data_IF_853190943767
#
_entry.id   IF_853190943767
#
_cell.length_a   1.000
_cell.length_b   1.000
_cell.length_c   1.000
_cell.angle_alpha   90.00
_cell.angle_beta   90.00
_cell.angle_gamma   90.00
#
_symmetry.space_group_name_H-M   'P 1'
#
loop_
_entity.id
_entity.type
_entity.pdbx_description
1 polymer ?
#
# COMPACT_ATOMS: atom_id res chain seq x y z
N UNK A 1 8.44 16.97 -4.02
CA UNK A 1 7.68 16.01 -4.81
C UNK A 1 8.08 14.37 -4.00
N UNK A 2 6.83 13.77 -3.92
CA UNK A 2 6.76 13.07 -2.72
C UNK A 2 6.97 11.26 -3.78
N UNK A 3 8.01 10.35 -3.40
CA UNK A 3 8.29 9.45 -3.41
C UNK A 3 7.62 8.63 -2.71
N UNK A 4 6.90 8.09 -3.40
CA UNK A 4 5.51 6.92 -2.80
C UNK A 4 6.15 5.80 -3.30
N UNK A 5 6.77 5.09 -2.83
CA UNK A 5 6.98 3.87 -2.94
C UNK A 5 5.64 3.15 -2.54
N UNK A 6 5.15 2.59 -3.44
CA UNK A 6 3.28 2.14 -3.18
C UNK A 6 3.36 1.00 -2.28
N UNK A 7 3.12 1.22 -1.22
CA UNK A 7 2.87 -0.27 -0.34
C UNK A 7 1.81 0.22 0.33
N UNK A 8 0.68 -0.01 -0.13
CA UNK A 8 -0.74 0.06 0.47
C UNK A 8 -0.17 -0.78 1.40
N UNK A 9 -0.90 -0.77 3.20
CA UNK A 9 -0.79 -1.56 4.06
C UNK A 9 -2.83 -1.77 4.09
N UNK A 10 -2.81 -2.81 3.72
CA UNK A 10 -4.01 -3.14 4.10
C UNK A 10 -3.85 -4.45 5.93
N UNK A 11 -4.58 -3.00 6.53
CA UNK A 11 -4.20 -3.88 8.16
C UNK A 11 -5.37 -4.71 8.62
N UNK A 12 -5.32 -5.58 8.57
CA UNK A 12 -6.51 -6.96 8.84
C UNK A 12 -5.96 -7.33 10.29
N UNK A 13 -7.18 -6.97 11.41
CA UNK A 13 -7.34 -7.30 12.80
C UNK A 13 -8.28 -8.16 13.10
N UNK A 14 -7.81 -10.09 13.73
CA UNK A 14 -8.60 -10.74 14.00
C UNK A 14 -9.01 -10.32 15.58
N UNK A 15 -10.25 -10.73 16.00
CA UNK A 15 -10.99 -10.31 17.19
C UNK A 15 -11.47 -11.66 17.64
N UNK A 16 -11.21 -12.45 19.05
CA UNK A 16 -11.43 -13.73 18.90
C UNK A 16 -12.70 -13.43 19.25
N UNK A 17 -13.51 -15.09 18.79
CA UNK A 17 -14.66 -15.50 19.20
C UNK A 17 -14.62 -16.70 18.65
N UNK A 18 -14.63 -17.81 19.77
CA UNK A 18 -14.33 -19.41 19.34
C UNK A 18 -15.03 -20.11 18.18
N UNK A 19 -14.36 -20.64 17.35
CA UNK A 19 -14.43 -22.06 16.96
C UNK A 19 -13.37 -22.67 16.35
N UNK A 20 -12.68 -23.15 16.82
CA UNK A 20 -11.34 -23.75 16.18
C UNK A 20 -11.38 -24.21 14.87
N UNK A 21 -11.27 -23.54 14.13
CA UNK A 21 -11.36 -23.80 11.88
C UNK A 21 -9.63 -24.03 11.84
N UNK A 22 -8.79 -24.87 11.77
CA UNK A 22 -7.34 -25.12 11.11
C UNK A 22 -7.47 -24.02 10.17
N UNK A 23 -6.34 -22.57 10.89
CA UNK A 23 -6.67 -21.73 9.55
C UNK A 23 -6.07 -22.23 8.55
N UNK A 24 -5.81 -21.76 7.04
CA UNK A 24 -5.10 -22.38 5.98
C UNK A 24 -3.63 -22.20 5.95
N UNK A 25 -3.58 -21.10 7.18
CA UNK A 25 -2.07 -20.73 6.69
C UNK A 25 -1.03 -20.84 8.10
N UNK A 26 -1.33 -21.73 8.93
CA UNK A 26 -1.31 -22.56 10.11
C UNK A 26 -0.33 -21.51 11.08
N UNK A 27 0.07 -20.14 11.30
CA UNK A 27 0.32 -18.97 11.53
C UNK A 27 -0.80 -18.69 12.60
N UNK A 28 -1.46 -18.81 13.02
CA UNK A 28 -2.65 -18.30 13.98
C UNK A 28 -3.27 -20.22 14.90
N UNK A 29 -2.20 -19.88 15.38
CA UNK A 29 -2.53 -21.16 16.89
C UNK A 29 -3.78 -20.81 17.36
N UNK A 30 -4.14 -21.37 18.70
CA UNK A 30 -5.09 -20.96 19.51
C UNK A 30 -4.81 -20.19 20.42
N UNK A 31 -5.58 -18.69 20.16
CA UNK A 31 -4.85 -17.44 20.61
C UNK A 31 -5.38 -16.89 22.25
N UNK A 32 -4.43 -16.95 23.80
CA UNK A 32 -4.46 -16.87 24.77
C UNK A 32 -5.46 -15.20 24.61
N UNK A 33 -6.23 -14.99 25.89
CA UNK A 33 -7.05 -13.98 25.66
C UNK A 33 -6.67 -12.30 25.60
N UNK A 34 -5.13 -12.74 26.14
CA UNK A 34 -4.49 -11.24 26.29
C UNK A 34 -3.36 -11.58 24.97
N UNK A 35 -3.32 -12.30 24.29
CA UNK A 35 -2.40 -12.38 23.16
C UNK A 35 -2.72 -10.91 22.43
N UNK A 36 -1.73 -10.00 21.63
CA UNK A 36 -1.66 -8.78 20.93
C UNK A 36 -2.65 -9.69 19.21
N UNK A 37 -3.29 -8.46 18.86
CA UNK A 37 -3.61 -8.85 17.52
C UNK A 37 -3.26 -9.14 16.72
N UNK A 38 -4.05 -9.99 15.42
CA UNK A 38 -3.16 -11.01 14.31
C UNK A 38 -2.90 -9.29 13.67
N UNK A 39 -2.15 -9.56 13.08
CA UNK A 39 -2.02 -8.17 12.11
C UNK A 39 -1.68 -8.76 10.85
N UNK A 40 -2.38 -8.82 9.21
CA UNK A 40 -2.12 -9.18 8.17
C UNK A 40 -1.74 -7.34 7.09
N UNK A 41 -0.68 -7.56 6.79
CA UNK A 41 -0.20 -6.46 5.89
C UNK A 41 0.01 -6.65 4.56
N UNK A 42 -0.75 -6.53 3.65
CA UNK A 42 -0.55 -6.64 2.25
C UNK A 42 -0.52 -5.45 1.88
N UNK A 43 0.67 -5.51 1.04
CA UNK A 43 1.18 -4.67 -0.29
C UNK A 43 0.49 -4.59 -1.39
N UNK A 44 0.10 -3.66 -2.02
CA UNK A 44 -0.53 -3.63 -3.40
C UNK A 44 0.04 -2.51 -4.35
N UNK A 45 -0.07 -3.18 -5.68
CA UNK A 45 0.41 -1.72 -6.23
C UNK A 45 -0.60 -0.49 -6.33
N UNK A 46 -0.31 0.87 -6.92
CA UNK A 46 -1.59 1.45 -7.17
C UNK A 46 -2.12 0.70 -8.48
N UNK A 47 -3.21 0.31 -7.66
CA UNK A 47 -4.19 0.13 -9.22
C UNK A 47 -4.68 1.63 -10.05
N UNK A 48 -4.87 2.80 -9.07
CA UNK A 48 -5.33 3.79 -9.68
C UNK A 48 -3.99 5.16 -9.96
N UNK A 49 -2.83 4.43 -10.89
CA UNK A 49 -1.37 5.41 -10.63
C UNK A 49 -1.98 7.04 -11.22
N UNK A 50 -1.98 7.68 -10.70
CA UNK A 50 -1.81 8.91 -11.21
C UNK A 50 -0.85 9.64 -12.27
N UNK A 51 0.05 9.05 -12.06
CA UNK A 51 1.54 9.09 -12.35
C UNK A 51 2.20 10.52 -12.14
N UNK A 52 2.54 10.25 -10.88
CA UNK A 52 2.52 11.77 -9.73
C UNK A 52 3.80 11.54 -8.93
N UNK A 53 3.86 10.15 -8.89
CA UNK A 53 5.31 9.96 -8.67
C UNK A 53 6.82 9.98 -9.31
N UNK A 54 8.13 10.19 -8.36
CA UNK A 54 9.09 10.04 -8.99
C UNK A 54 9.37 8.97 -10.52
N UNK A 55 9.18 7.74 -10.44
CA UNK A 55 8.99 6.20 -11.14
C UNK A 55 7.48 5.82 -11.20
N UNK A 56 7.01 5.61 -12.31
CA UNK A 56 6.12 5.41 -12.02
C UNK A 56 5.15 3.91 -12.94
N UNK A 57 4.47 2.57 -12.26
CA UNK A 57 4.46 1.68 -12.61
C UNK A 57 3.13 1.84 -13.68
N UNK A 58 2.73 1.24 -14.87
CA UNK A 58 1.86 1.03 -16.02
C UNK A 58 0.77 0.17 -15.37
N UNK A 59 -0.12 -0.26 -14.62
CA UNK A 59 -1.25 -0.86 -14.14
C UNK A 59 -2.08 -1.29 -15.57
N UNK A 60 -2.61 -2.26 -15.48
CA UNK A 60 -3.92 -2.52 -16.86
C UNK A 60 -5.31 -2.29 -16.03
N UNK A 61 -6.15 -2.13 -16.72
CA UNK A 61 -7.52 -1.86 -16.34
C UNK A 61 -7.95 -3.35 -15.36
N UNK A 62 -7.86 -2.67 -14.17
CA UNK A 62 -8.92 -3.84 -13.39
C UNK A 62 -9.92 -3.75 -13.36
N UNK A 63 -10.91 -2.70 -14.26
CA UNK A 63 -12.36 -2.96 -14.09
C UNK A 63 -12.76 -3.99 -14.82
N UNK A 64 -11.90 -4.31 -15.88
CA UNK A 64 -11.96 -5.17 -16.75
C UNK A 64 -12.76 -6.81 -16.06
N UNK A 65 -13.56 -7.72 -16.69
CA UNK A 65 -14.71 -8.50 -16.15
C UNK A 65 -13.52 -9.84 -15.67
N UNK A 66 -12.73 -9.93 -16.26
CA UNK A 66 -11.63 -10.64 -15.95
C UNK A 66 -10.55 -10.37 -14.92
N UNK A 67 -10.21 -9.46 -14.60
CA UNK A 67 -9.44 -8.48 -13.51
C UNK A 67 -10.27 -8.83 -12.15
N UNK A 68 -11.61 -8.35 -12.31
CA UNK A 68 -12.48 -8.35 -11.19
C UNK A 68 -13.10 -9.63 -10.55
N UNK A 69 -13.34 -10.45 -11.82
CA UNK A 69 -12.80 -11.77 -10.81
C UNK A 69 -11.95 -12.26 -10.29
N UNK A 70 -10.65 -11.98 -10.67
CA UNK A 70 -9.25 -12.65 -10.21
C UNK A 70 -9.41 -11.49 -9.06
N UNK A 71 -9.61 -10.71 -8.40
CA UNK A 71 -10.13 -9.42 -7.27
C UNK A 71 -11.00 -10.02 -6.19
N UNK A 72 -12.53 -10.34 -6.99
CA UNK A 72 -12.93 -11.14 -5.96
C UNK A 72 -12.74 -12.47 -5.40
N UNK A 73 -11.32 -13.26 -5.85
CA UNK A 73 -11.26 -14.40 -5.52
C UNK A 73 -9.97 -13.97 -4.81
N UNK A 74 -9.63 -12.82 -4.68
CA UNK A 74 -8.37 -12.44 -3.50
C UNK A 74 -9.25 -11.82 -2.04
N UNK A 75 -10.55 -10.95 -2.24
CA UNK A 75 -11.30 -10.71 -0.83
C UNK A 75 -11.87 -12.04 -0.27
N UNK A 76 -12.15 -13.06 -0.90
CA UNK A 76 -12.35 -14.09 -0.72
C UNK A 76 -11.68 -15.46 0.05
N UNK A 77 -10.54 -14.65 -0.37
CA UNK A 77 -9.41 -15.53 0.51
C UNK A 77 -8.95 -14.65 1.97
N UNK A 78 -8.71 -13.36 1.29
CA UNK A 78 -8.52 -12.18 2.54
C UNK A 78 -9.84 -12.97 3.61
N UNK A 79 -10.93 -12.75 3.04
CA UNK A 79 -12.14 -12.47 3.87
C UNK A 79 -12.13 -14.20 5.16
N UNK A 80 -11.30 -14.97 4.21
CA UNK A 80 -11.03 -16.29 5.39
C UNK A 80 -9.97 -16.25 6.59
N UNK A 81 -9.61 -14.93 6.75
CA UNK A 81 -8.73 -14.76 7.65
C UNK A 81 -9.96 -14.46 8.69
N UNK A 82 -10.78 -13.89 8.43
CA UNK A 82 -11.82 -13.32 9.54
C UNK A 82 -11.76 -11.83 9.86
N UNK A 83 -10.77 -10.82 9.21
CA UNK A 83 -10.25 -9.94 10.14
C UNK A 83 -12.01 -9.47 10.51
N UNK A 84 -11.54 -8.57 12.01
CA UNK A 84 -12.52 -7.83 12.15
C UNK A 84 -12.56 -5.90 12.13
N UNK A 85 -11.18 -5.47 11.77
CA UNK A 85 -11.18 -4.51 11.15
C UNK A 85 -10.39 -4.58 9.76
N UNK A 86 -10.56 -3.48 8.48
CA UNK A 86 -9.88 -3.63 7.49
C UNK A 86 -9.55 -2.01 7.94
N UNK A 87 -8.30 -1.75 7.12
CA UNK A 87 -7.34 -0.57 7.78
C UNK A 87 -6.99 -0.26 5.99
N UNK A 88 -7.09 1.38 5.34
CA UNK A 88 -6.57 1.34 4.14
C UNK A 88 -5.91 2.40 4.44
N UNK A 89 -4.85 2.75 3.15
CA UNK A 89 -4.08 4.24 3.21
C UNK A 89 -4.78 4.83 2.33
N UNK A 90 -5.23 5.60 3.07
CA UNK A 90 -6.48 6.84 3.15
C UNK A 90 -5.99 7.88 4.10
N UNK A 91 -6.19 8.91 3.89
CA UNK A 91 -5.54 10.23 5.30
C UNK A 91 -6.31 9.77 6.13
N UNK A 92 -6.05 9.86 7.55
CA UNK A 92 -6.75 9.84 8.57
C UNK A 92 -7.54 10.82 8.74
N UNK A 93 -6.55 12.43 8.48
CA UNK A 93 -7.99 13.48 8.56
C UNK A 93 -8.95 13.60 7.36
N UNK A 94 -9.07 12.48 6.78
CA UNK A 94 -10.13 12.45 5.50
C UNK A 94 -11.07 11.34 5.82
N UNK A 95 -11.13 10.56 7.09
CA UNK A 95 -11.79 9.33 7.48
C UNK A 95 -13.26 9.45 7.11
N UNK A 96 -13.77 10.88 7.49
CA UNK A 96 -15.25 10.93 7.31
C UNK A 96 -15.55 10.66 5.41
N UNK A 97 -14.88 11.26 4.93
CA UNK A 97 -14.92 10.82 3.17
C UNK A 97 -14.85 9.27 2.91
N UNK A 98 -14.12 8.47 4.10
CA UNK A 98 -14.17 7.47 3.89
C UNK A 98 -15.23 6.36 4.16
N UNK A 99 -16.21 7.03 5.52
CA UNK A 99 -17.20 6.62 5.97
C UNK A 99 -18.15 6.44 4.96
N UNK A 100 -18.12 7.60 4.49
CA UNK A 100 -19.31 8.69 3.48
C UNK A 100 -19.30 7.46 2.18
N UNK A 101 -17.84 7.25 1.49
CA UNK A 101 -18.12 6.51 0.08
C UNK A 101 -18.16 5.21 0.60
N UNK A 102 -18.29 4.40 2.24
CA UNK A 102 -17.89 3.21 2.32
C UNK A 102 -19.64 3.04 2.63
N UNK A 103 -20.43 4.01 3.03
CA UNK A 103 -21.66 3.99 2.82
C UNK A 103 -22.46 3.82 1.95
N UNK A 104 -22.20 4.85 0.99
CA UNK A 104 -22.74 4.93 -0.04
C UNK A 104 -22.12 3.45 -1.19
N UNK A 105 -21.16 2.81 -1.19
CA UNK A 105 -21.28 1.73 -1.71
C UNK A 105 -22.28 -0.15 -1.03
N UNK A 106 -21.68 0.25 0.41
CA UNK A 106 -22.86 -0.45 0.86
C UNK A 106 -24.12 -0.23 0.64
N UNK A 107 -24.95 0.43 0.33
CA UNK A 107 -26.27 1.20 -0.10
C UNK A 107 -26.49 0.82 -1.61
N UNK A 108 -25.25 0.49 -2.42
CA UNK A 108 -25.49 0.75 -4.11
C UNK A 108 -26.19 1.87 -4.63
N UNK A 109 -24.89 3.06 -3.98
CA UNK A 109 -24.96 4.11 -4.34
C UNK A 109 -23.68 4.70 -4.80
N UNK A 110 -22.44 4.06 -5.05
CA UNK A 110 -21.30 4.25 -5.14
C UNK A 110 -20.55 3.31 -5.97
N UNK A 111 -20.15 3.15 -7.05
CA UNK A 111 -19.75 2.18 -7.96
C UNK A 111 -17.74 2.05 -7.72
N UNK A 112 -17.18 1.15 -7.28
CA UNK A 112 -15.75 0.71 -7.22
C UNK A 112 -15.17 1.36 -8.08
N UNK A 113 -13.75 2.26 -7.95
CA UNK A 113 -13.43 2.99 -8.66
C UNK A 113 -12.04 2.10 -8.96
N UNK A 114 -10.82 2.47 -9.75
CA UNK A 114 -9.71 1.65 -10.12
C UNK A 114 -9.05 1.11 -8.21
N UNK A 115 -9.65 2.10 -7.82
CA UNK A 115 -8.11 2.26 -6.46
C UNK A 115 -7.95 0.83 -5.70
N UNK A 116 -7.08 0.59 -5.31
CA UNK A 116 -7.06 -0.91 -4.63
C UNK A 116 -7.82 -0.54 -3.38
N UNK A 117 -7.75 0.65 -2.88
CA UNK A 117 -8.52 0.81 -1.06
C UNK A 117 -10.25 0.45 -2.00
N UNK A 118 -10.58 0.96 -2.68
CA UNK A 118 -12.36 0.62 -3.01
C UNK A 118 -12.00 -1.25 -3.87
N UNK A 119 -10.92 -1.29 -4.32
CA UNK A 119 -11.17 -2.83 -4.94
C UNK A 119 -11.00 -3.98 -4.14
N UNK A 120 -10.28 -3.80 -3.03
CA UNK A 120 -10.05 -4.91 -2.25
C UNK A 120 -10.29 -4.46 -0.55
N UNK A 121 -10.22 -3.51 0.04
CA UNK A 121 -10.36 -2.79 0.97
C UNK A 121 -11.71 -2.37 1.23
N UNK A 122 -12.73 -1.65 0.82
CA UNK A 122 -14.18 -1.55 0.70
C UNK A 122 -14.64 -2.86 0.36
N UNK A 123 -14.30 -3.61 -0.70
CA UNK A 123 -14.96 -4.86 -0.82
C UNK A 123 -15.24 -5.90 0.26
N UNK A 124 -13.57 -6.07 0.61
CA UNK A 124 -13.60 -7.14 1.61
C UNK A 124 -14.55 -6.61 3.13
N UNK A 125 -14.11 -5.23 3.37
CA UNK A 125 -14.89 -4.84 4.62
C UNK A 125 -16.87 -5.24 4.44
N UNK A 126 -17.64 -5.08 2.70
CA UNK A 126 -18.77 -5.19 2.37
C UNK A 126 -18.85 -6.85 2.73
N UNK A 127 -18.17 -7.30 2.30
CA UNK A 127 -18.16 -9.20 2.38
C UNK A 127 -18.13 -9.27 3.65
N UNK A 128 -17.51 -9.01 4.63
CA UNK A 128 -17.75 -9.12 6.07
C UNK A 128 -18.30 -8.64 6.63
N UNK A 129 -19.35 -7.68 6.29
CA UNK A 129 -20.40 -7.15 7.20
C UNK A 129 -19.64 -6.19 7.88
N UNK A 130 -18.64 -5.51 7.74
CA UNK A 130 -18.09 -4.29 9.24
C UNK A 130 -18.82 -3.42 8.54
N UNK A 131 -19.03 -2.65 9.93
CA UNK A 131 -19.25 -1.47 9.33
C UNK A 131 -18.54 -0.09 9.00
N UNK A 132 -17.48 -0.37 9.38
CA UNK A 132 -16.40 0.66 8.90
C UNK A 132 -15.29 0.20 8.12
N UNK A 133 -14.83 0.99 7.28
CA UNK A 133 -12.90 1.04 7.04
C UNK A 133 -12.14 2.02 7.65
N UNK A 134 -10.59 1.96 7.55
CA UNK A 134 -10.18 2.88 8.85
C UNK A 134 -9.40 3.40 7.80
N UNK A 135 -9.05 4.70 7.74
CA UNK A 135 -8.11 5.52 7.38
C UNK A 135 -7.04 5.57 7.94
N UNK A 136 -6.15 5.24 7.86
CA UNK A 136 -4.49 4.88 8.63
C UNK A 136 -3.40 5.22 7.89
N UNK A 137 -3.53 5.96 6.97
CA UNK A 137 -2.26 7.04 6.61
C UNK A 137 -1.75 8.39 6.90
N UNK A 138 -0.98 8.96 7.36
CA UNK A 138 -0.52 9.94 7.80
C UNK A 138 0.40 10.79 6.78
N UNK A 139 -0.42 11.55 5.77
CA UNK A 139 0.14 12.20 4.50
C UNK A 139 -0.19 13.77 4.96
N UNK A 140 0.28 14.29 6.12
CA UNK A 140 0.33 15.64 6.10
C UNK A 140 1.55 15.93 6.03
N UNK A 141 1.96 17.53 5.95
CA UNK A 141 3.57 17.88 5.62
C UNK A 141 4.16 17.99 6.94
N UNK A 142 5.27 17.58 7.61
CA UNK A 142 5.80 17.28 8.88
C UNK A 142 6.30 18.91 8.96
N UNK A 143 6.59 18.98 10.27
CA UNK A 143 6.36 20.16 10.72
C UNK A 143 8.12 20.76 9.96
N UNK A 144 8.54 22.27 9.86
CA UNK A 144 9.10 22.67 9.21
C UNK A 144 8.99 23.41 7.33
N UNK A 145 10.05 23.54 6.50
CA UNK A 145 10.19 24.13 5.30
C UNK A 145 10.50 23.01 4.59
N UNK A 146 9.59 23.04 3.25
CA UNK A 146 9.33 22.05 2.43
C UNK A 146 11.04 21.66 1.83
N UNK A 147 11.61 22.54 1.81
CA UNK A 147 13.49 22.37 1.87
C UNK A 147 14.08 21.42 2.59
N UNK A 148 13.45 21.51 4.01
CA UNK A 148 13.60 20.10 4.67
C UNK A 148 13.92 18.79 4.82
N UNK A 149 12.84 18.66 3.78
CA UNK A 149 12.41 17.37 3.09
C UNK A 149 12.54 16.88 1.71
N UNK A 150 12.88 18.46 0.63
CA UNK A 150 13.43 17.84 -0.70
C UNK A 150 14.80 17.22 -0.97
N UNK A 151 14.97 16.13 -0.43
CA UNK A 151 16.32 15.06 -1.15
C UNK A 151 16.75 15.33 -2.23
N UNK A 152 15.45 16.09 -3.21
CA UNK A 152 15.52 15.97 -4.38
C UNK A 152 16.47 17.17 -5.00
N UNK A 153 16.00 17.99 -4.40
CA UNK A 153 16.56 19.83 -4.86
C UNK A 153 18.16 19.80 -3.92
N UNK A 154 18.45 18.52 -3.04
CA UNK A 154 19.71 19.09 -2.24
C UNK A 154 20.65 18.35 -3.63
N UNK A 155 20.21 16.64 -3.89
CA UNK A 155 20.91 16.08 -4.46
C UNK A 155 21.19 16.48 -5.83
N UNK A 156 20.07 17.51 -6.75
CA UNK A 156 20.30 18.11 -7.78
C UNK A 156 21.47 19.80 -7.37
N UNK A 157 21.92 20.40 -6.10
CA UNK A 157 22.61 20.85 -5.92
C UNK A 157 24.29 20.73 -5.26
N UNK A 158 24.56 19.47 -4.97
CA UNK A 158 25.22 18.55 -4.12
C UNK A 158 26.10 17.99 -5.30
N UNK A 159 26.15 17.86 -6.69
CA UNK A 159 26.64 16.92 -7.42
C UNK A 159 25.97 15.48 -7.16
N UNK A 160 25.00 15.23 -6.85
CA UNK A 160 24.81 13.78 -6.29
C UNK A 160 23.46 13.38 -8.30
N UNK A 161 23.12 14.45 -8.86
CA UNK A 161 22.12 14.34 -9.64
C UNK A 161 22.65 13.21 -10.67
N UNK A 162 23.72 13.26 -11.58
CA UNK A 162 23.83 12.18 -12.45
C UNK A 162 23.51 10.48 -11.67
N UNK A 163 23.80 10.65 -10.34
CA UNK A 163 23.59 9.37 -9.62
C UNK A 163 22.06 8.88 -9.47
N UNK A 164 21.64 10.20 -8.75
CA UNK A 164 20.05 9.83 -8.77
C UNK A 164 19.14 9.74 -10.04
N UNK A 165 19.35 10.67 -11.30
CA UNK A 165 18.87 10.05 -12.18
C UNK A 165 19.16 8.97 -13.33
N UNK A 166 20.67 8.64 -12.95
CA UNK A 166 21.08 7.18 -13.00
C UNK A 166 20.31 5.74 -12.26
N UNK A 167 19.75 6.40 -11.09
CA UNK A 167 18.97 5.17 -9.91
C UNK A 167 17.63 5.37 -10.73
N UNK A 168 16.85 6.74 -10.73
CA UNK A 168 16.10 6.59 -11.36
C UNK A 168 15.36 6.04 -12.58
N UNK A 169 16.30 6.08 -13.62
CA UNK A 169 16.25 5.33 -14.97
C UNK A 169 16.22 4.03 -14.52
N UNK A 170 17.24 3.47 -13.86
CA UNK A 170 17.11 2.17 -13.49
C UNK A 170 15.64 1.31 -12.72
N UNK A 171 15.23 2.41 -11.57
CA UNK A 171 13.97 1.79 -10.79
C UNK A 171 12.83 1.74 -12.38
N UNK A 172 13.22 3.09 -12.85
CA UNK A 172 11.59 3.42 -13.73
C UNK A 172 11.80 1.71 -14.98
N UNK A 173 13.15 1.51 -15.53
CA UNK A 173 12.85 0.42 -16.32
C UNK A 173 12.83 -1.09 -15.81
N UNK A 174 12.72 -0.84 -14.72
CA UNK A 174 12.09 -2.24 -13.38
C UNK A 174 10.54 -2.37 -13.56
N UNK A 175 10.12 -1.02 -13.10
CA UNK A 175 8.94 -0.98 -13.08
C UNK A 175 8.27 -1.17 -14.84
N UNK A 176 8.78 -1.06 -15.83
CA UNK A 176 8.33 -0.92 -16.81
C UNK A 176 8.19 -2.56 -17.20
N UNK A 177 9.06 -3.44 -16.97
CA UNK A 177 9.62 -4.41 -17.09
C UNK A 177 8.08 -5.35 -16.06
N UNK A 178 8.27 -5.33 -14.89
CA UNK A 178 7.19 -5.67 -13.91
C UNK A 178 6.02 -5.59 -14.54
N UNK A 179 5.78 -4.09 -15.41
CA UNK A 179 3.75 -3.90 -15.33
C UNK A 179 4.01 -4.97 -17.19
N UNK A 180 4.76 -5.36 -17.67
CA UNK A 180 5.05 -5.99 -18.88
C UNK A 180 4.94 -7.72 -17.96
N UNK A 181 4.85 -7.75 -17.02
CA UNK A 181 4.70 -8.87 -16.49
C UNK A 181 3.95 -9.33 -15.80
N UNK A 182 2.93 -8.11 -15.47
CA UNK A 182 1.75 -8.03 -14.84
C UNK A 182 0.66 -7.88 -16.14
N UNK A 183 0.95 -7.63 -17.08
CA UNK A 183 -0.21 -8.28 -18.33
C UNK A 183 -0.64 -9.71 -18.63
N UNK A 184 0.88 -10.53 -18.30
CA UNK A 184 0.86 -11.75 -18.64
C UNK A 184 0.81 -12.76 -17.43
N UNK A 185 0.33 -12.02 -16.80
CA UNK A 185 -0.40 -12.62 -14.89
C UNK A 185 -1.62 -12.04 -14.90
N UNK A 186 -2.10 -12.81 -13.76
CA UNK A 186 -3.27 -12.30 -12.74
C UNK A 186 -2.68 -11.43 -11.73
N UNK A 187 -4.22 -11.04 -10.74
CA UNK A 187 -3.76 -10.08 -9.71
C UNK A 187 -3.22 -10.51 -8.57
N UNK A 188 -3.60 -12.26 -8.05
CA UNK A 188 -3.09 -12.59 -7.29
C UNK A 188 -1.64 -12.96 -7.56
N UNK A 189 -0.83 -12.78 -8.33
CA UNK A 189 0.27 -12.94 -8.76
C UNK A 189 0.78 -11.73 -8.58
N UNK A 190 0.74 -10.68 -8.71
CA UNK A 190 1.07 -9.00 -8.36
C UNK A 190 1.02 -8.96 -7.26
N UNK A 191 0.41 -9.46 -6.52
CA UNK A 191 0.05 -8.97 -4.72
C UNK A 191 1.24 -10.01 -4.19
N UNK A 192 1.38 -11.31 -4.83
CA UNK A 192 2.48 -12.38 -4.41
C UNK A 192 4.18 -11.86 -4.43
N UNK A 193 4.37 -11.25 -5.89
CA UNK A 193 5.34 -10.73 -6.02
C UNK A 193 5.73 -9.53 -5.15
N UNK A 194 4.61 -8.70 -4.44
CA UNK A 194 5.38 -7.29 -3.69
C UNK A 194 5.48 -7.89 -2.34
N UNK A 195 4.32 -9.10 -1.89
CA UNK A 195 4.67 -9.67 -0.60
C UNK A 195 5.49 -10.35 -0.32
N UNK A 196 6.85 -10.91 -1.32
CA UNK A 196 7.52 -11.62 -0.68
C UNK A 196 8.67 -10.99 0.39
N UNK A 197 9.47 -11.96 1.15
CA UNK A 197 10.58 -11.27 2.33
C UNK A 197 11.52 -10.37 1.41
N UNK A 198 11.81 -11.14 0.01
CA UNK A 198 12.86 -10.00 -0.77
C UNK A 198 12.70 -8.97 -0.76
N UNK A 199 11.26 -8.81 -1.99
CA UNK A 199 10.52 -7.27 -2.51
C UNK A 199 10.54 -6.66 -1.50
N UNK A 200 10.04 -7.34 -0.03
CA UNK A 200 9.75 -6.33 1.16
C UNK A 200 11.51 -5.64 1.22
N UNK A 201 12.63 -6.56 1.37
CA UNK A 201 13.56 -6.04 1.86
C UNK A 201 14.54 -4.70 0.91
N UNK A 202 14.06 -5.58 -0.91
CA UNK A 202 14.39 -4.45 -1.60
C UNK A 202 13.85 -3.07 -1.65
N UNK A 203 12.64 -3.07 -1.40
CA UNK A 203 11.50 -1.79 -1.08
C UNK A 203 12.05 -0.77 0.23
N UNK A 204 12.45 -2.03 1.26
CA UNK A 204 13.05 -0.80 2.53
C UNK A 204 13.94 -0.41 2.20
N UNK A 205 14.91 -1.46 1.82
CA UNK A 205 16.46 -0.79 1.10
C UNK A 205 16.53 0.73 -0.03
N UNK A 206 15.76 0.85 -0.51
CA UNK A 206 15.05 1.77 -1.27
C UNK A 206 15.15 3.35 -0.10
N UNK A 207 13.90 3.31 0.81
CA UNK A 207 14.37 4.35 2.08
C UNK A 207 15.50 4.36 2.80
N UNK A 208 16.83 3.60 2.80
CA UNK A 208 17.73 3.93 3.44
C UNK A 208 18.71 4.42 2.46
N UNK A 209 18.60 4.01 0.88
CA UNK A 209 19.22 4.43 0.33
C UNK A 209 18.99 6.22 0.13
N UNK A 210 17.16 6.90 0.47
CA UNK A 210 17.06 8.23 0.18
C UNK A 210 17.58 8.52 1.73
N UNK A 211 17.32 7.85 2.93
CA UNK A 211 17.57 8.75 3.55
C UNK A 211 19.35 8.79 3.91
N UNK A 212 20.20 8.51 3.36
CA UNK A 212 21.46 8.87 3.15
C UNK A 212 21.97 10.42 2.47
N UNK A 213 20.95 10.40 1.95
CA UNK A 213 20.56 11.78 0.85
C UNK A 213 20.91 12.60 1.82
N UNK A 214 21.93 13.70 2.17
CA UNK A 214 22.61 14.59 2.83
C UNK A 214 23.95 15.35 3.52
N UNK A 215 23.91 15.54 4.20
CA UNK A 215 25.15 15.69 5.23
C UNK A 215 24.70 15.72 6.59
N UNK A 216 25.98 16.40 7.56
CA UNK A 216 26.21 16.44 8.72
C UNK A 216 25.29 17.84 9.05
N UNK A 217 25.07 18.52 8.11
CA UNK A 217 24.17 19.56 8.66
C UNK A 217 22.90 19.90 8.11
N UNK A 218 23.08 19.39 6.87
CA UNK A 218 21.10 18.83 6.30
C UNK A 218 20.86 17.77 5.89
N UNK A 219 19.97 17.53 6.04
CA UNK A 219 19.54 16.06 6.26
C UNK A 219 18.05 15.57 5.53
N UNK A 220 17.75 16.20 4.22
CA UNK A 220 16.52 16.39 3.65
C UNK A 220 15.64 14.28 3.57
N UNK A 221 16.63 13.38 3.24
CA UNK A 221 16.09 12.47 2.80
C UNK A 221 16.04 11.71 4.54
N UNK A 222 17.03 11.71 5.39
CA UNK A 222 16.55 11.11 6.86
C UNK A 222 15.25 12.10 7.38
N UNK A 223 15.30 13.39 6.92
CA UNK A 223 13.95 13.51 7.78
C UNK A 223 12.84 13.13 6.99
N UNK A 224 12.65 12.83 5.69
CA UNK A 224 11.86 12.37 4.91
C UNK A 224 11.74 11.33 5.05
N UNK A 225 12.19 10.18 5.39
CA UNK A 225 12.22 9.30 5.35
C UNK A 225 11.23 9.23 7.10
N UNK A 226 12.15 9.84 8.21
CA UNK A 226 11.51 9.65 9.25
C UNK A 226 10.38 10.71 9.25
N UNK A 227 9.81 11.13 8.64
CA UNK A 227 8.23 12.06 8.67
C UNK A 227 7.46 11.02 8.52
N UNK A 228 7.48 9.30 7.97
CA UNK A 228 6.78 8.56 7.55
C UNK A 228 6.87 7.45 8.65
#
# INVERSE_FOLDING_TARGET
MKLVAAAVAVALFAGGGAASARQPFGILGDRAPDAPPDLLILGTPHFDNPGRDIVNQKIEDVLTPERQREIEAIVERLAAFRPTHVAVEWRSSAQEKLDRRYADYRAGRYELSRDERDQIGLRLAARLGLDRVHAVDWNEMPPGEEADYDFYAYAQKNGLAESFDAAKATMQAEFDRESERMRCTNVAAWLRGLNTPEALRESHRGYYDIALIGDAETNPGANWVGSW
#
